data_IF_469157090583
#
_entry.id   IF_469157090583
#
_cell.length_a   1.000
_cell.length_b   1.000
_cell.length_c   1.000
_cell.angle_alpha   90.00
_cell.angle_beta   90.00
_cell.angle_gamma   90.00
#
_symmetry.space_group_name_H-M   'P 1'
#
loop_
_entity.id
_entity.type
_entity.pdbx_description
1 polymer ?
#
# COMPACT_ATOMS: atom_id res chain seq x y z
N UNK A 1 -16.67 14.97 2.30
CA UNK A 1 -15.52 15.84 2.03
C UNK A 1 -14.71 14.78 0.48
N UNK A 2 -15.58 15.08 -0.66
CA UNK A 2 -14.64 14.64 -2.10
C UNK A 2 -13.29 15.26 -1.66
N UNK A 3 -12.08 14.60 -1.79
CA UNK A 3 -10.78 15.60 -1.62
C UNK A 3 -10.83 16.51 -2.65
N UNK A 4 -11.42 16.12 -3.75
CA UNK A 4 -11.12 17.32 -4.99
C UNK A 4 -12.53 17.65 -6.19
N UNK A 5 -12.36 18.59 -6.11
CA UNK A 5 -13.45 19.53 -6.99
C UNK A 5 -13.72 18.98 -8.49
N UNK A 6 -15.14 18.65 -8.18
CA UNK A 6 -15.31 17.61 -9.47
C UNK A 6 -15.50 18.08 -11.05
N UNK A 7 -14.60 17.43 -12.07
CA UNK A 7 -14.36 18.28 -13.18
C UNK A 7 -15.84 17.45 -14.30
N UNK A 8 -16.27 18.88 -14.76
CA UNK A 8 -17.71 18.46 -15.48
C UNK A 8 -17.46 18.70 -16.36
N UNK A 9 -17.52 17.90 -17.70
CA UNK A 9 -17.61 18.17 -19.36
C UNK A 9 -18.75 18.93 -19.76
N UNK A 10 -18.54 19.94 -20.33
CA UNK A 10 -20.20 20.59 -21.17
C UNK A 10 -19.99 20.17 -22.51
N UNK A 11 -20.66 19.76 -23.01
CA UNK A 11 -21.22 19.56 -24.51
C UNK A 11 -22.41 19.88 -25.03
N UNK A 12 -22.04 21.28 -26.27
CA UNK A 12 -22.94 21.58 -27.27
C UNK A 12 -22.56 21.78 -28.14
N UNK A 13 -23.78 22.24 -29.02
CA UNK A 13 -22.88 23.47 -30.45
C UNK A 13 -22.55 24.69 -29.42
N UNK A 14 -21.61 25.76 -30.08
CA UNK A 14 -21.26 27.32 -29.64
C UNK A 14 -21.89 27.62 -30.43
N UNK A 15 -22.28 27.94 -31.38
CA UNK A 15 -22.81 29.20 -31.95
C UNK A 15 -24.45 29.65 -31.87
N UNK A 16 -25.29 28.42 -31.47
CA UNK A 16 -26.90 28.34 -31.38
C UNK A 16 -26.89 28.14 -29.89
N UNK A 17 -26.07 28.67 -29.18
CA UNK A 17 -26.22 28.10 -27.40
C UNK A 17 -25.70 29.38 -26.49
N UNK A 18 -25.43 30.23 -26.89
CA UNK A 18 -24.21 31.28 -26.34
C UNK A 18 -25.13 30.80 -25.22
N UNK A 19 -26.34 31.60 -24.72
CA UNK A 19 -27.28 31.36 -23.56
C UNK A 19 -26.81 30.33 -22.29
N UNK A 20 -27.39 29.25 -22.95
CA UNK A 20 -27.94 27.74 -22.41
C UNK A 20 -26.23 27.52 -21.72
N UNK A 21 -25.11 27.82 -22.36
CA UNK A 21 -23.77 27.65 -22.55
C UNK A 21 -23.17 28.13 -21.09
N UNK A 22 -23.57 30.00 -21.03
CA UNK A 22 -23.19 30.34 -20.26
C UNK A 22 -24.26 30.15 -18.60
N UNK A 23 -25.35 29.69 -19.22
CA UNK A 23 -26.10 28.92 -17.85
C UNK A 23 -25.55 27.67 -17.28
N UNK A 24 -25.26 26.82 -18.21
CA UNK A 24 -24.35 25.91 -17.59
C UNK A 24 -23.28 25.49 -16.86
N UNK A 25 -21.99 26.75 -17.34
CA UNK A 25 -20.94 27.39 -16.96
C UNK A 25 -21.42 27.75 -15.17
N UNK A 26 -22.14 28.87 -15.17
CA UNK A 26 -23.17 29.14 -13.77
C UNK A 26 -23.19 28.25 -12.70
N UNK A 27 -24.32 26.97 -13.48
CA UNK A 27 -24.46 26.24 -12.58
C UNK A 27 -23.59 24.86 -12.16
N UNK A 28 -22.44 24.97 -12.79
CA UNK A 28 -21.50 23.90 -12.50
C UNK A 28 -21.03 24.52 -11.29
N UNK A 29 -20.26 25.68 -11.68
CA UNK A 29 -19.31 27.08 -10.29
C UNK A 29 -20.03 26.67 -9.21
N UNK A 30 -21.83 26.78 -9.51
CA UNK A 30 -22.59 26.46 -7.92
C UNK A 30 -22.80 25.88 -7.54
N UNK A 31 -22.21 24.61 -8.17
CA UNK A 31 -22.29 22.96 -7.42
C UNK A 31 -21.17 22.82 -6.75
N UNK A 32 -20.05 23.68 -7.04
CA UNK A 32 -19.09 24.14 -6.84
C UNK A 32 -17.70 22.70 -7.51
N UNK A 33 -18.09 22.65 -8.24
CA UNK A 33 -17.74 21.63 -9.96
C UNK A 33 -16.43 22.68 -10.46
N UNK A 34 -15.59 22.01 -11.28
CA UNK A 34 -14.61 22.63 -12.35
C UNK A 34 -15.33 22.53 -13.61
N UNK A 35 -15.70 23.84 -14.29
CA UNK A 35 -16.27 23.63 -15.69
C UNK A 35 -15.08 23.01 -16.72
N UNK A 36 -15.74 22.16 -17.38
CA UNK A 36 -14.48 21.97 -18.46
C UNK A 36 -15.67 22.44 -20.12
N UNK A 37 -14.94 23.26 -20.69
CA UNK A 37 -15.84 23.86 -21.92
C UNK A 37 -14.57 23.72 -23.25
N UNK A 38 -15.17 23.36 -24.73
CA UNK A 38 -14.31 23.90 -25.38
C UNK A 38 -13.68 25.07 -25.84
N UNK A 39 -14.52 26.37 -25.67
CA UNK A 39 -13.77 27.39 -25.70
C UNK A 39 -13.04 28.21 -24.98
N UNK A 40 -13.05 27.93 -23.33
CA UNK A 40 -12.55 28.39 -22.28
C UNK A 40 -11.43 27.82 -22.08
N UNK A 41 -11.36 26.50 -22.34
CA UNK A 41 -10.03 25.84 -21.49
C UNK A 41 -9.31 24.58 -22.43
N UNK A 42 -9.37 24.65 -23.62
CA UNK A 42 -8.58 24.31 -24.84
C UNK A 42 -7.94 25.29 -25.37
N UNK A 43 -6.49 25.71 -24.96
CA UNK A 43 -5.76 26.86 -25.42
C UNK A 43 -5.24 26.02 -26.91
N UNK A 44 -5.61 27.41 -27.28
CA UNK A 44 -5.21 27.39 -29.34
C UNK A 44 -4.06 27.01 -29.64
N UNK A 45 -3.53 25.59 -29.79
CA UNK A 45 -2.53 24.78 -30.18
C UNK A 45 -3.36 24.38 -31.67
N UNK A 46 -1.96 24.58 -32.51
CA UNK A 46 -2.94 23.79 -34.30
C UNK A 46 -2.25 22.67 -33.91
N UNK A 47 -3.61 22.19 -34.62
CA UNK A 47 -3.12 20.66 -35.30
C UNK A 47 -4.01 19.13 -34.26
N UNK A 48 -4.52 19.42 -33.45
CA UNK A 48 -5.32 18.57 -33.16
C UNK A 48 -6.61 18.76 -31.42
N UNK A 49 -7.60 19.96 -32.54
CA UNK A 49 -8.09 20.17 -31.81
C UNK A 49 -9.36 19.17 -31.12
N UNK A 50 -9.53 18.12 -31.97
CA UNK A 50 -10.23 17.06 -31.42
C UNK A 50 -9.63 16.01 -30.55
N UNK A 51 -8.97 15.79 -30.54
CA UNK A 51 -7.71 14.88 -29.89
C UNK A 51 -7.82 15.73 -28.41
N UNK A 52 -7.29 16.60 -28.38
CA UNK A 52 -7.26 17.12 -27.22
C UNK A 52 -8.92 17.22 -26.43
N UNK A 53 -9.82 17.87 -26.99
CA UNK A 53 -11.36 17.87 -26.58
C UNK A 53 -11.16 16.33 -25.91
N UNK A 54 -11.31 15.60 -26.57
CA UNK A 54 -11.60 13.79 -26.32
C UNK A 54 -10.81 13.08 -24.81
N UNK A 55 -9.62 14.29 -24.70
CA UNK A 55 -8.80 13.66 -23.70
C UNK A 55 -9.34 14.34 -22.39
N UNK A 56 -10.18 15.90 -22.99
CA UNK A 56 -10.41 16.45 -21.60
C UNK A 56 -12.16 15.80 -21.05
N UNK A 57 -12.65 15.43 -21.96
CA UNK A 57 -13.78 14.17 -21.82
C UNK A 57 -13.41 12.90 -20.83
N UNK A 58 -11.94 12.42 -20.80
CA UNK A 58 -11.67 11.15 -20.29
C UNK A 58 -11.01 11.80 -18.95
N UNK A 59 -10.61 12.50 -18.97
CA UNK A 59 -10.34 13.28 -17.93
C UNK A 59 -11.11 14.30 -16.67
N UNK A 60 -12.14 14.05 -16.95
CA UNK A 60 -13.88 14.44 -16.58
C UNK A 60 -14.74 13.42 -15.58
N UNK A 61 -14.96 14.23 -14.76
CA UNK A 61 -15.64 13.25 -13.51
C UNK A 61 -17.68 12.90 -14.01
N UNK A 62 -17.76 13.65 -14.99
CA UNK A 62 -19.49 13.89 -15.09
C UNK A 62 -19.77 14.73 -16.75
N UNK A 63 -20.25 13.86 -16.93
CA UNK A 63 -20.51 14.50 -18.76
C UNK A 63 -21.73 15.39 -19.30
N UNK A 64 -21.92 16.41 -19.32
CA UNK A 64 -23.13 17.07 -18.97
C UNK A 64 -23.39 17.53 -20.88
N UNK A 65 -24.70 17.03 -21.33
CA UNK A 65 -24.94 17.22 -22.75
C UNK A 65 -25.71 17.81 -22.98
N UNK A 66 -25.98 18.95 -23.96
CA UNK A 66 -26.57 20.02 -24.05
C UNK A 66 -27.24 19.72 -26.08
N UNK A 67 -28.51 19.24 -25.91
CA UNK A 67 -28.70 19.62 -27.63
C UNK A 67 -29.68 20.80 -27.55
N UNK A 68 -29.00 21.48 -28.99
CA UNK A 68 -29.89 22.94 -29.38
C UNK A 68 -30.02 21.96 -30.85
N UNK A 69 -30.38 23.42 -31.51
CA UNK A 69 -31.13 22.92 -32.64
C UNK A 69 -29.86 22.62 -33.86
N UNK A 70 -28.72 22.75 -33.80
CA UNK A 70 -28.04 22.47 -34.82
C UNK A 70 -27.05 20.78 -34.56
N UNK A 71 -26.64 20.09 -35.65
CA UNK A 71 -25.98 19.61 -35.36
C UNK A 71 -24.24 19.79 -34.62
N UNK A 72 -23.77 20.23 -35.04
CA UNK A 72 -22.82 21.10 -34.97
C UNK A 72 -21.74 20.78 -36.60
N UNK A 73 -20.46 21.42 -35.72
CA UNK A 73 -19.29 21.40 -36.78
C UNK A 73 -18.91 19.62 -37.73
N UNK A 74 -18.93 19.02 -38.48
CA UNK A 74 -18.24 17.73 -38.80
C UNK A 74 -16.73 17.90 -39.71
N UNK A 75 -16.04 16.98 -38.56
CA UNK A 75 -14.66 16.60 -39.31
C UNK A 75 -14.95 15.82 -40.45
N UNK A 76 -14.18 15.86 -42.07
CA UNK A 76 -13.80 14.92 -42.97
C UNK A 76 -15.02 14.48 -42.90
N UNK A 77 -16.60 14.72 -42.76
CA UNK A 77 -17.88 13.71 -43.15
C UNK A 77 -18.25 12.86 -42.28
N UNK A 78 -17.17 12.96 -40.65
CA UNK A 78 -17.27 11.94 -39.46
C UNK A 78 -18.80 12.87 -39.07
N UNK A 79 -18.99 11.74 -37.62
CA UNK A 79 -19.67 12.71 -36.61
C UNK A 79 -19.18 13.94 -36.25
N UNK A 80 -20.54 14.47 -35.88
CA UNK A 80 -20.04 16.40 -35.36
C UNK A 80 -18.66 15.60 -34.46
N UNK A 81 -18.52 17.03 -33.71
CA UNK A 81 -17.60 16.87 -32.29
C UNK A 81 -18.45 16.48 -31.21
N UNK A 82 -19.76 16.99 -30.78
CA UNK A 82 -20.55 16.79 -29.80
C UNK A 82 -21.04 15.27 -30.01
N UNK A 83 -21.14 14.35 -31.23
CA UNK A 83 -21.34 13.38 -30.83
C UNK A 83 -20.54 12.27 -30.72
N UNK A 84 -19.02 12.47 -31.22
CA UNK A 84 -17.25 12.30 -30.79
C UNK A 84 -17.42 12.00 -29.51
N UNK A 85 -17.76 13.58 -28.41
CA UNK A 85 -17.18 13.71 -27.47
C UNK A 85 -18.46 12.17 -26.44
N UNK A 86 -19.67 12.34 -27.00
CA UNK A 86 -20.57 11.57 -26.26
C UNK A 86 -20.49 9.95 -26.17
N UNK A 87 -19.72 9.91 -27.36
CA UNK A 87 -19.44 8.25 -27.75
C UNK A 87 -18.23 8.05 -26.51
N UNK A 88 -17.43 8.91 -26.24
CA UNK A 88 -16.33 9.25 -25.67
C UNK A 88 -16.30 8.69 -24.05
N UNK A 89 -17.70 9.59 -23.84
CA UNK A 89 -18.14 9.61 -22.57
C UNK A 89 -18.68 8.07 -22.05
N UNK A 90 -19.53 7.59 -22.94
CA UNK A 90 -20.03 6.13 -23.06
C UNK A 90 -19.44 4.96 -22.41
N UNK A 91 -17.74 5.16 -23.61
CA UNK A 91 -16.79 4.25 -23.44
C UNK A 91 -16.23 4.34 -22.11
N UNK A 92 -16.20 5.64 -21.56
CA UNK A 92 -15.61 5.79 -19.79
C UNK A 92 -16.51 5.32 -18.74
N UNK A 93 -17.89 5.25 -19.04
CA UNK A 93 -18.55 4.82 -18.45
C UNK A 93 -18.51 5.81 -17.06
N UNK A 94 -19.03 7.10 -17.92
CA UNK A 94 -19.04 7.99 -17.06
C UNK A 94 -20.75 8.78 -16.71
N UNK A 95 -21.01 8.93 -15.50
CA UNK A 95 -22.96 9.64 -15.40
C UNK A 95 -22.73 10.69 -16.84
N UNK A 96 -23.56 10.38 -17.52
CA UNK A 96 -24.19 11.33 -18.11
C UNK A 96 -25.42 12.31 -18.32
N UNK A 97 -25.88 13.42 -18.28
CA UNK A 97 -26.98 14.40 -17.90
C UNK A 97 -27.18 15.22 -19.39
N UNK A 98 -28.56 14.40 -19.83
CA UNK A 98 -28.81 15.21 -20.98
C UNK A 98 -29.53 16.14 -21.04
N UNK A 99 -29.87 17.08 -21.35
CA UNK A 99 -30.54 18.46 -21.68
C UNK A 99 -31.01 18.95 -23.12
N UNK A 100 -32.46 18.47 -23.46
CA UNK A 100 -33.02 18.40 -25.03
C UNK A 100 -33.37 20.66 -24.88
N UNK A 101 -33.38 21.10 -25.97
CA UNK A 101 -33.92 22.25 -25.92
C UNK A 101 -35.39 22.27 -26.74
N UNK A 102 -35.73 23.25 -26.96
CA UNK A 102 -37.30 23.04 -27.64
C UNK A 102 -37.02 23.83 -28.87
N UNK A 103 -35.59 23.94 -29.18
CA UNK A 103 -35.76 24.65 -30.67
C UNK A 103 -35.66 23.57 -31.83
N UNK A 104 -36.58 24.01 -32.82
CA UNK A 104 -36.16 23.36 -34.18
C UNK A 104 -35.02 22.20 -34.07
N UNK A 105 -35.29 21.39 -34.41
CA UNK A 105 -33.40 20.69 -34.99
C UNK A 105 -33.37 20.06 -36.17
N UNK A 106 -32.10 20.56 -36.80
CA UNK A 106 -31.42 19.75 -38.22
C UNK A 106 -31.75 18.24 -38.16
N UNK A 107 -31.92 17.80 -39.42
CA UNK A 107 -32.41 16.51 -39.24
C UNK A 107 -31.50 15.46 -38.91
N UNK A 108 -30.46 15.75 -38.93
CA UNK A 108 -28.91 14.97 -38.64
C UNK A 108 -29.08 15.32 -37.18
N UNK A 109 -29.39 16.32 -36.50
CA UNK A 109 -29.54 16.71 -35.01
C UNK A 109 -30.80 16.01 -34.42
N UNK A 110 -31.75 15.43 -34.98
CA UNK A 110 -32.66 14.45 -34.78
C UNK A 110 -32.62 13.12 -34.63
N UNK A 111 -31.81 12.38 -35.51
CA UNK A 111 -30.89 11.34 -35.66
C UNK A 111 -30.22 11.07 -34.23
N UNK A 112 -29.07 12.00 -33.97
CA UNK A 112 -28.31 12.01 -33.02
C UNK A 112 -29.21 12.11 -31.56
N UNK A 113 -29.87 13.11 -31.01
CA UNK A 113 -31.33 12.83 -30.32
C UNK A 113 -31.85 11.54 -30.20
N UNK A 114 -31.88 10.97 -31.42
CA UNK A 114 -32.60 9.68 -31.28
C UNK A 114 -31.67 8.30 -31.30
N UNK A 115 -29.89 8.70 -31.02
CA UNK A 115 -29.10 7.60 -30.51
C UNK A 115 -28.93 7.69 -29.39
N UNK A 116 -29.07 8.98 -28.52
CA UNK A 116 -28.30 9.03 -27.07
C UNK A 116 -29.04 7.87 -26.42
N UNK A 117 -29.32 7.29 -25.33
CA UNK A 117 -29.18 6.14 -24.80
C UNK A 117 -30.53 6.53 -23.81
N UNK A 118 -31.96 6.12 -23.55
CA UNK A 118 -33.02 6.18 -22.80
C UNK A 118 -32.75 6.15 -21.54
N UNK A 119 -31.78 5.43 -21.10
CA UNK A 119 -31.11 4.87 -19.99
C UNK A 119 -30.34 5.90 -18.95
N UNK A 120 -30.09 7.28 -19.79
CA UNK A 120 -29.12 8.30 -18.65
C UNK A 120 -30.22 9.15 -18.70
N UNK A 121 -30.01 10.06 -17.44
CA UNK A 121 -31.29 11.65 -17.24
C UNK A 121 -31.16 12.39 -18.39
N UNK A 122 -32.53 12.66 -18.30
CA UNK A 122 -32.88 13.49 -19.69
C UNK A 122 -34.09 13.85 -19.62
N UNK A 123 -33.50 15.22 -19.54
CA UNK A 123 -34.76 16.66 -19.64
C UNK A 123 -34.48 17.53 -20.43
N UNK A 124 -36.22 17.55 -21.08
CA UNK A 124 -36.19 19.23 -22.07
C UNK A 124 -36.73 20.23 -21.38
N UNK A 125 -35.95 21.42 -22.05
CA UNK A 125 -35.58 22.44 -20.94
C UNK A 125 -36.46 23.49 -22.04
N UNK A 126 -37.16 24.49 -21.61
CA UNK A 126 -37.59 25.52 -22.49
C UNK A 126 -36.92 26.73 -22.60
N UNK A 127 -35.76 27.28 -21.71
CA UNK A 127 -35.08 28.51 -21.54
C UNK A 127 -33.52 28.40 -21.21
N UNK A 128 -32.76 28.98 -21.01
CA UNK A 128 -31.60 28.58 -20.07
C UNK A 128 -31.75 28.89 -18.85
N UNK A 129 -32.56 29.77 -18.61
CA UNK A 129 -33.14 29.76 -16.80
C UNK A 129 -33.48 28.05 -16.47
N UNK A 130 -34.37 27.40 -16.92
CA UNK A 130 -34.56 26.46 -16.54
C UNK A 130 -33.59 25.32 -16.93
N UNK A 131 -32.71 25.46 -17.82
CA UNK A 131 -31.70 24.56 -18.16
C UNK A 131 -30.70 25.00 -17.23
N UNK A 132 -30.23 26.31 -16.28
CA UNK A 132 -29.35 26.32 -15.09
C UNK A 132 -29.44 25.08 -13.94
N UNK A 133 -31.26 25.52 -13.75
CA UNK A 133 -31.74 25.16 -12.47
C UNK A 133 -32.07 23.26 -12.42
N UNK A 134 -31.86 22.76 -13.69
CA UNK A 134 -31.98 21.12 -13.89
C UNK A 134 -30.73 20.90 -13.54
N UNK A 135 -29.61 21.54 -14.82
CA UNK A 135 -28.48 21.05 -14.34
C UNK A 135 -27.58 21.44 -12.83
N UNK A 136 -28.23 22.21 -12.14
CA UNK A 136 -27.54 22.47 -11.01
C UNK A 136 -28.47 21.33 -9.78
N UNK A 137 -30.00 20.85 -10.01
CA UNK A 137 -30.44 19.79 -9.29
C UNK A 137 -30.05 18.27 -9.97
N UNK A 138 -29.66 18.48 -10.67
CA UNK A 138 -28.84 17.00 -11.73
C UNK A 138 -27.75 16.84 -11.16
N UNK A 139 -26.81 17.90 -11.20
CA UNK A 139 -25.98 17.90 -10.71
C UNK A 139 -25.13 17.58 -9.00
N UNK A 140 -26.01 18.14 -8.00
CA UNK A 140 -25.67 17.80 -6.81
C UNK A 140 -26.24 16.75 -6.93
N UNK A 141 -27.16 15.40 -7.16
CA UNK A 141 -28.14 14.20 -7.39
C UNK A 141 -26.91 13.75 -7.47
N UNK A 142 -26.00 13.56 -8.70
CA UNK A 142 -25.09 12.65 -8.85
C UNK A 142 -23.98 12.89 -7.97
N UNK A 143 -23.57 13.96 -7.69
CA UNK A 143 -22.45 14.32 -6.56
C UNK A 143 -22.96 13.63 -5.45
N UNK A 144 -23.98 13.80 -4.46
CA UNK A 144 -24.41 13.18 -3.40
C UNK A 144 -24.44 11.99 -3.97
N UNK A 145 -24.91 11.16 -4.82
CA UNK A 145 -24.69 9.63 -4.97
C UNK A 145 -23.37 8.69 -4.86
N UNK A 146 -22.70 9.51 -5.57
CA UNK A 146 -20.91 9.83 -5.35
C UNK A 146 -20.45 9.57 -4.34
N UNK A 147 -20.66 10.68 -3.52
CA UNK A 147 -20.42 10.54 -2.16
C UNK A 147 -20.88 9.81 -1.21
N UNK A 148 -21.97 9.26 -1.32
CA UNK A 148 -22.55 8.27 -0.68
C UNK A 148 -22.18 7.05 -0.83
N UNK A 149 -21.96 6.33 -2.37
CA UNK A 149 -20.92 5.11 -2.80
C UNK A 149 -19.69 5.43 -2.08
N UNK A 150 -18.94 6.77 -2.06
CA UNK A 150 -17.52 6.52 -1.28
C UNK A 150 -17.50 6.77 0.25
N UNK A 151 -18.21 7.25 0.85
CA UNK A 151 -18.45 7.10 2.39
C UNK A 151 -19.14 5.79 3.21
N UNK A 152 -20.22 5.06 1.74
CA UNK A 152 -20.68 3.55 2.54
C UNK A 152 -19.88 2.69 2.07
N UNK A 153 -18.64 3.11 1.41
CA UNK A 153 -17.60 1.76 1.14
C UNK A 153 -16.86 1.76 2.52
N UNK A 154 -17.30 0.94 3.53
CA UNK A 154 -17.08 0.53 4.64
C UNK A 154 -16.17 -0.75 4.66
N UNK A 155 -14.82 -0.33 4.68
CA UNK A 155 -13.31 -1.29 5.00
C UNK A 155 -13.44 -1.86 6.11
N UNK A 156 -13.04 -2.68 6.59
CA UNK A 156 -12.75 -3.42 8.16
C UNK A 156 -11.39 -2.74 8.39
N UNK A 157 -11.59 -1.77 9.25
CA UNK A 157 -10.56 -1.46 10.04
C UNK A 157 -10.02 -2.63 10.84
N UNK A 158 -8.79 -2.80 10.84
CA UNK A 158 -8.00 -4.40 11.42
C UNK A 158 -7.47 -3.05 12.58
N UNK A 159 -6.83 -3.19 13.87
CA UNK A 159 -6.13 -2.68 14.61
C UNK A 159 -4.73 -3.81 13.84
N UNK A 160 -3.75 -3.00 13.87
CA UNK A 160 -2.56 -3.52 13.73
C UNK A 160 -1.27 -3.47 14.71
N UNK A 161 -2.28 -3.90 16.18
CA UNK A 161 -1.86 -4.18 17.64
C UNK A 161 -1.96 -5.26 17.62
N UNK A 162 -0.88 -6.42 18.27
CA UNK A 162 -1.01 -7.61 18.66
C UNK A 162 -0.71 -7.58 19.89
N UNK A 163 -1.70 -7.82 20.62
CA UNK A 163 -1.46 -8.00 22.29
C UNK A 163 0.10 -8.87 22.20
N UNK A 164 1.11 -9.07 23.28
CA UNK A 164 1.68 -9.72 23.41
C UNK A 164 2.01 -10.23 24.67
N UNK A 165 2.58 -11.27 24.71
CA UNK A 165 3.21 -11.84 26.49
C UNK A 165 4.22 -12.50 26.27
N UNK A 166 4.85 -12.22 27.07
CA UNK A 166 6.56 -12.93 27.57
C UNK A 166 6.62 -13.34 28.97
N UNK A 167 7.40 -14.23 29.40
CA UNK A 167 8.05 -14.49 30.67
C UNK A 167 8.16 -13.29 32.01
N UNK A 168 7.23 -13.59 33.10
CA UNK A 168 7.34 -12.54 34.64
C UNK A 168 8.69 -12.40 34.48
N UNK A 169 9.91 -12.97 34.48
CA UNK A 169 11.27 -12.68 34.75
C UNK A 169 12.16 -12.32 33.58
N UNK A 170 13.02 -11.53 34.03
CA UNK A 170 14.04 -11.30 32.79
C UNK A 170 15.54 -11.84 33.59
N UNK A 171 16.25 -12.39 33.27
CA UNK A 171 17.33 -12.83 33.67
C UNK A 171 19.03 -11.70 32.98
N UNK A 172 19.60 -11.53 33.92
CA UNK A 172 20.80 -10.97 33.50
C UNK A 172 22.45 -11.54 34.65
N UNK A 173 23.35 -11.71 33.95
CA UNK A 173 24.46 -12.13 34.07
C UNK A 173 26.11 -11.95 33.72
N UNK A 174 27.24 -11.93 34.05
CA UNK A 174 28.21 -11.44 33.65
C UNK A 174 28.66 -12.51 32.57
N UNK A 175 29.13 -12.41 31.72
CA UNK A 175 29.63 -13.02 30.57
C UNK A 175 31.32 -13.41 30.88
N UNK A 176 31.10 -14.93 31.27
CA UNK A 176 32.42 -15.40 31.40
C UNK A 176 33.45 -16.09 29.90
N UNK A 177 33.63 -15.60 28.88
CA UNK A 177 34.24 -16.15 28.26
C UNK A 177 35.72 -15.79 27.96
N UNK A 178 36.82 -16.82 27.94
CA UNK A 178 38.09 -16.68 27.39
C UNK A 178 38.26 -16.26 25.71
N UNK A 179 37.71 -15.22 25.68
CA UNK A 179 38.18 -14.73 23.99
C UNK A 179 39.32 -14.86 23.13
N UNK A 180 40.71 -15.13 24.00
CA UNK A 180 41.92 -16.04 23.53
C UNK A 180 41.26 -17.32 22.77
N UNK A 181 41.00 -18.37 23.68
CA UNK A 181 40.59 -19.26 23.45
C UNK A 181 39.48 -19.26 22.50
N UNK A 182 38.84 -18.75 22.26
CA UNK A 182 37.46 -18.65 21.09
C UNK A 182 38.04 -18.21 19.78
N UNK A 183 39.12 -17.26 19.88
CA UNK A 183 39.84 -16.79 18.56
C UNK A 183 40.69 -18.07 17.82
N UNK A 184 41.10 -18.60 18.59
CA UNK A 184 41.96 -19.56 18.41
C UNK A 184 41.27 -20.90 17.89
N UNK A 185 40.15 -21.02 18.24
CA UNK A 185 38.99 -21.97 17.65
C UNK A 185 38.58 -21.70 16.16
N UNK A 186 38.20 -20.22 16.63
CA UNK A 186 37.77 -19.47 15.08
C UNK A 186 38.88 -20.05 13.97
N UNK A 187 40.04 -19.33 14.24
CA UNK A 187 40.98 -19.63 13.36
C UNK A 187 40.94 -20.90 12.72
N UNK A 188 41.22 -22.36 13.51
CA UNK A 188 41.51 -23.67 12.67
C UNK A 188 39.75 -23.77 12.15
N UNK A 189 39.04 -23.23 12.40
CA UNK A 189 37.50 -23.96 11.43
C UNK A 189 37.38 -23.08 10.27
N UNK A 190 38.85 -21.89 10.05
CA UNK A 190 38.71 -21.22 8.86
C UNK A 190 37.52 -20.13 8.65
N UNK A 191 37.01 -19.79 10.14
CA UNK A 191 36.28 -19.27 10.63
C UNK A 191 36.23 -17.49 11.40
N UNK A 192 37.38 -17.16 10.84
CA UNK A 192 38.42 -15.99 11.35
C UNK A 192 36.87 -14.89 11.20
N UNK A 193 36.80 -14.18 12.84
CA UNK A 193 35.86 -12.90 12.37
C UNK A 193 36.53 -11.42 11.63
N UNK A 194 35.92 -10.84 11.02
CA UNK A 194 35.50 -9.88 10.71
C UNK A 194 35.37 -8.35 11.35
N UNK A 195 35.86 -7.74 12.40
CA UNK A 195 35.40 -7.13 13.59
C UNK A 195 34.46 -7.55 14.48
N UNK A 196 34.69 -8.49 15.20
CA UNK A 196 33.26 -8.94 16.09
C UNK A 196 32.99 -8.06 17.20
N UNK A 197 31.91 -8.82 17.52
CA UNK A 197 31.32 -7.71 18.69
C UNK A 197 31.32 -8.70 19.61
N UNK A 198 31.41 -8.55 21.29
CA UNK A 198 31.24 -9.37 21.84
C UNK A 198 29.63 -10.48 22.11
N UNK A 199 28.80 -10.35 21.51
CA UNK A 199 27.50 -11.69 20.95
C UNK A 199 28.84 -12.90 20.15
N UNK A 200 29.49 -11.85 19.33
CA UNK A 200 29.53 -13.01 18.46
C UNK A 200 31.15 -14.13 18.99
N UNK A 201 31.21 -13.26 19.84
CA UNK A 201 32.03 -14.47 20.74
C UNK A 201 31.52 -15.52 21.40
N UNK A 202 30.24 -14.85 21.92
CA UNK A 202 29.55 -15.64 23.21
C UNK A 202 29.16 -16.73 22.25
N UNK A 203 28.48 -16.48 21.20
CA UNK A 203 28.07 -17.73 20.19
C UNK A 203 28.78 -18.80 19.71
N UNK A 204 30.32 -18.36 19.16
CA UNK A 204 31.49 -19.15 19.34
C UNK A 204 31.79 -19.76 20.65
N UNK A 205 31.73 -19.57 21.73
CA UNK A 205 31.72 -20.08 22.94
C UNK A 205 30.90 -20.89 23.47
N UNK A 206 29.28 -20.88 22.93
CA UNK A 206 28.23 -21.92 22.99
C UNK A 206 28.64 -22.98 22.18
N UNK A 207 29.15 -22.66 20.92
CA UNK A 207 29.82 -23.66 19.40
C UNK A 207 31.03 -24.49 19.76
N UNK A 208 31.84 -24.54 20.80
CA UNK A 208 32.88 -24.65 21.36
C UNK A 208 32.36 -26.58 22.11
N UNK A 209 31.50 -25.63 23.09
CA UNK A 209 30.61 -26.22 23.79
C UNK A 209 29.79 -27.20 23.44
N UNK A 210 29.90 -27.64 21.91
CA UNK A 210 28.69 -27.84 21.51
C UNK A 210 27.11 -27.85 21.73
N UNK A 211 27.45 -26.59 21.80
CA UNK A 211 25.72 -25.85 22.46
C UNK A 211 25.25 -25.34 21.10
N UNK A 212 23.66 -25.58 20.48
CA UNK A 212 23.35 -24.60 19.78
C UNK A 212 22.01 -24.46 19.94
N UNK A 213 21.88 -22.76 20.21
CA UNK A 213 21.05 -22.05 21.26
C UNK A 213 20.35 -21.33 20.41
N UNK A 214 18.92 -21.06 20.31
CA UNK A 214 18.34 -19.80 19.88
C UNK A 214 18.76 -18.26 20.19
N UNK A 215 19.00 -17.26 18.98
CA UNK A 215 19.35 -16.54 19.82
C UNK A 215 18.58 -15.31 19.74
N UNK A 216 17.60 -15.84 20.73
CA UNK A 216 16.79 -15.21 21.29
C UNK A 216 17.10 -14.72 23.05
N UNK A 217 18.21 -13.63 22.76
CA UNK A 217 19.38 -13.31 23.94
C UNK A 217 19.91 -11.98 23.30
N UNK A 218 20.32 -11.10 24.33
CA UNK A 218 21.39 -10.17 24.32
C UNK A 218 22.30 -9.96 24.71
N UNK A 219 23.40 -9.01 24.67
CA UNK A 219 24.48 -9.01 25.22
C UNK A 219 24.39 -7.41 25.29
N UNK A 220 24.79 -7.00 26.27
CA UNK A 220 24.81 -5.38 26.73
C UNK A 220 25.78 -5.12 28.21
N UNK A 221 26.99 -4.41 27.52
CA UNK A 221 28.20 -4.39 28.41
C UNK A 221 28.77 -5.13 29.01
N UNK A 222 28.77 -6.12 28.03
CA UNK A 222 29.73 -7.34 29.33
C UNK A 222 28.50 -8.34 29.99
N UNK A 223 27.73 -8.24 29.62
CA UNK A 223 26.20 -9.45 30.64
C UNK A 223 25.60 -9.50 29.67
N UNK A 224 24.58 -11.02 29.62
CA UNK A 224 23.54 -11.44 28.87
C UNK A 224 22.70 -10.87 29.29
N UNK A 225 21.39 -10.97 28.90
CA UNK A 225 20.54 -10.39 29.18
C UNK A 225 19.38 -11.50 28.16
N UNK A 226 18.50 -12.01 29.01
CA UNK A 226 17.48 -13.43 28.54
C UNK A 226 16.01 -13.56 29.05
N UNK A 227 15.29 -14.17 28.66
CA UNK A 227 13.86 -14.41 29.50
C UNK A 227 14.27 -16.52 30.20
N UNK A 228 15.48 -16.76 29.62
CA UNK A 228 15.80 -17.99 29.94
C UNK A 228 16.50 -17.96 31.31
N UNK A 229 15.96 -19.35 32.17
CA UNK A 229 16.63 -19.35 33.72
C UNK A 229 17.44 -19.56 33.62
N UNK A 230 19.25 -18.53 34.17
CA UNK A 230 20.30 -18.51 34.59
C UNK A 230 20.42 -19.11 35.24
N UNK A 231 19.48 -19.69 36.17
CA UNK A 231 20.15 -20.17 37.24
C UNK A 231 19.55 -21.90 37.10
N UNK A 232 19.46 -21.97 35.98
CA UNK A 232 18.95 -23.78 35.51
C UNK A 232 20.06 -24.33 34.96
N UNK A 233 20.86 -24.90 35.17
CA UNK A 233 22.03 -25.97 34.92
C UNK A 233 21.57 -26.63 33.79
N UNK A 234 20.44 -26.72 32.91
CA UNK A 234 19.85 -27.67 31.53
C UNK A 234 20.01 -26.62 30.61
N UNK A 235 20.00 -24.52 30.98
CA UNK A 235 20.15 -23.78 30.10
C UNK A 235 21.25 -24.04 29.62
N UNK A 236 22.27 -24.45 28.30
CA UNK A 236 23.29 -23.83 27.69
C UNK A 236 24.01 -23.01 27.68
N UNK A 237 23.15 -21.55 27.75
CA UNK A 237 23.54 -20.16 28.28
C UNK A 237 24.35 -19.96 29.83
N UNK A 238 24.20 -21.15 30.73
CA UNK A 238 24.70 -21.31 32.00
C UNK A 238 26.51 -21.48 31.67
N UNK A 239 26.86 -22.32 30.78
CA UNK A 239 27.91 -22.38 30.02
C UNK A 239 29.13 -21.21 29.79
N UNK A 240 28.51 -20.09 29.49
CA UNK A 240 29.14 -18.82 29.19
C UNK A 240 29.49 -17.36 29.58
N UNK A 241 28.47 -17.63 31.04
CA UNK A 241 28.27 -16.64 32.24
C UNK A 241 29.05 -16.83 33.36
N UNK A 242 29.37 -16.04 34.02
CA UNK A 242 29.80 -16.05 35.80
C UNK A 242 28.43 -16.50 36.91
N UNK A 243 28.13 -17.80 36.96
CA UNK A 243 26.98 -18.46 37.43
C UNK A 243 27.21 -17.92 38.91
N UNK A 244 28.05 -16.61 39.24
CA UNK A 244 27.66 -16.26 40.85
C UNK A 244 26.94 -14.91 40.36
N UNK A 245 26.48 -14.68 38.86
CA UNK A 245 26.41 -13.07 38.90
C UNK A 245 24.79 -13.21 37.78
N UNK A 246 24.53 -14.10 38.26
CA UNK A 246 23.09 -14.27 37.89
C UNK A 246 21.79 -13.90 38.39
N UNK A 247 21.28 -12.80 38.18
CA UNK A 247 20.15 -11.96 38.53
C UNK A 247 19.30 -12.37 37.85
N UNK A 248 17.68 -12.70 38.57
CA UNK A 248 16.40 -12.97 38.21
C UNK A 248 16.08 -11.32 38.60
N UNK A 249 15.24 -10.56 37.75
CA UNK A 249 14.37 -9.23 37.61
C UNK A 249 13.08 -9.76 37.23
N UNK A 250 11.98 -8.99 37.35
CA UNK A 250 10.89 -8.61 37.25
C UNK A 250 10.88 -8.18 36.24
N UNK A 251 9.84 -8.36 34.98
CA UNK A 251 10.48 -7.69 33.89
C UNK A 251 9.54 -6.31 33.88
N UNK A 252 8.74 -5.89 34.51
CA UNK A 252 8.31 -4.74 35.34
C UNK A 252 8.97 -3.44 35.18
N UNK A 253 9.61 -3.93 36.90
CA UNK A 253 10.68 -3.19 37.47
C UNK A 253 12.02 -3.15 36.55
N UNK A 254 12.69 -4.06 36.17
CA UNK A 254 13.58 -4.40 34.62
C UNK A 254 13.04 -2.93 33.67
N UNK A 255 11.83 -3.08 32.70
CA UNK A 255 11.46 -1.99 32.11
C UNK A 255 11.46 -0.55 32.84
N UNK A 256 11.01 -0.50 33.00
CA UNK A 256 10.62 0.61 34.50
C UNK A 256 12.03 1.48 34.97
N UNK A 257 13.12 0.74 34.89
CA UNK A 257 14.15 1.38 35.54
C UNK A 257 14.67 2.56 35.15
N UNK A 258 14.72 2.31 33.78
CA UNK A 258 15.42 3.32 33.04
C UNK A 258 15.16 2.93 31.57
N UNK A 259 15.54 4.72 30.14
CA UNK A 259 15.16 4.61 29.20
C UNK A 259 16.42 3.01 28.81
N UNK A 260 17.51 2.85 29.17
CA UNK A 260 18.63 2.09 28.91
C UNK A 260 18.19 0.60 28.99
N UNK A 261 17.15 0.52 30.47
CA UNK A 261 16.79 -0.81 30.35
C UNK A 261 15.52 -1.18 29.44
N UNK A 262 15.06 -0.24 29.05
CA UNK A 262 13.37 -0.15 28.33
C UNK A 262 13.88 -0.33 27.07
N UNK A 263 15.32 0.27 26.44
CA UNK A 263 15.61 -0.13 25.43
C UNK A 263 16.07 -1.46 24.97
N UNK A 264 17.08 -2.45 26.41
CA UNK A 264 17.55 -3.72 26.33
C UNK A 264 16.31 -4.47 26.09
N UNK A 265 14.96 -4.18 26.72
CA UNK A 265 14.03 -5.59 26.61
C UNK A 265 13.14 -5.18 25.72
N UNK A 266 13.06 -3.82 25.31
CA UNK A 266 12.56 -4.21 23.44
C UNK A 266 13.64 -4.85 22.34
N UNK A 267 14.54 -4.49 22.74
CA UNK A 267 15.67 -5.88 22.12
C UNK A 267 15.62 -6.79 22.16
N UNK A 268 15.66 -7.09 23.13
CA UNK A 268 15.55 -8.65 24.00
C UNK A 268 14.47 -8.91 22.77
N UNK A 269 13.04 -8.52 23.05
CA UNK A 269 12.00 -8.87 22.78
C UNK A 269 12.07 -9.07 20.93
N UNK A 270 12.62 -7.93 20.54
CA UNK A 270 12.97 -8.09 19.23
C UNK A 270 13.89 -9.16 18.79
N UNK A 271 15.11 -9.96 19.40
CA UNK A 271 15.56 -11.07 19.06
C UNK A 271 14.42 -12.47 19.51
N UNK A 272 13.22 -12.47 20.45
CA UNK A 272 12.80 -13.46 20.47
C UNK A 272 11.79 -13.67 18.97
N UNK A 273 11.10 -12.37 18.70
CA UNK A 273 10.61 -12.16 17.56
C UNK A 273 11.23 -12.78 16.52
N UNK A 274 12.79 -12.20 16.11
CA UNK A 274 13.61 -12.56 15.12
C UNK A 274 13.60 -14.22 14.84
N UNK A 275 13.91 -15.05 16.27
CA UNK A 275 14.23 -16.23 16.46
C UNK A 275 12.99 -16.86 15.92
N UNK A 276 11.81 -16.44 16.29
CA UNK A 276 10.57 -17.45 16.33
C UNK A 276 10.26 -16.96 14.85
N UNK A 277 10.48 -15.82 13.58
CA UNK A 277 9.85 -15.79 12.64
C UNK A 277 10.83 -16.23 11.25
N UNK A 278 12.52 -16.33 11.93
CA UNK A 278 12.87 -17.39 11.14
C UNK A 278 12.92 -18.98 11.00
N UNK A 279 12.26 -19.63 12.06
CA UNK A 279 11.57 -21.05 12.31
C UNK A 279 10.08 -20.84 10.66
N UNK A 280 9.44 -19.46 10.64
CA UNK A 280 8.66 -19.27 9.88
C UNK A 280 9.22 -18.70 8.42
N UNK A 281 10.91 -18.86 8.28
CA UNK A 281 11.12 -18.40 6.46
C UNK A 281 10.79 -17.02 6.66
N UNK A 282 10.55 -16.54 7.74
CA UNK A 282 10.91 -14.61 7.51
C UNK A 282 12.02 -13.82 8.22
N UNK A 283 12.60 -13.49 7.56
CA UNK A 283 13.93 -13.14 7.60
C UNK A 283 14.03 -11.51 7.81
N UNK A 284 14.66 -11.25 8.68
CA UNK A 284 15.33 -9.61 9.21
C UNK A 284 16.14 -9.34 7.97
N UNK A 285 15.48 -8.47 7.33
CA UNK A 285 16.32 -7.14 6.11
C UNK A 285 16.72 -5.90 6.77
N UNK A 286 18.14 -6.11 6.77
CA UNK A 286 18.12 -4.85 7.92
C UNK A 286 18.83 -3.25 7.18
N UNK A 287 18.89 -3.70 5.36
CA UNK A 287 19.11 -1.92 4.95
C UNK A 287 17.96 -1.47 5.21
N UNK A 288 16.75 -2.69 4.84
CA UNK A 288 15.28 -1.76 4.88
C UNK A 288 14.73 -1.49 6.49
N UNK A 289 15.37 -1.98 7.67
CA UNK A 289 15.00 -2.39 8.74
C UNK A 289 13.58 -3.06 8.99
N UNK A 290 13.18 -4.72 8.33
CA UNK A 290 12.00 -4.40 7.98
C UNK A 290 11.65 -6.24 7.90
N UNK A 291 10.97 -7.06 8.15
CA UNK A 291 10.80 -8.63 8.14
C UNK A 291 10.33 -8.93 6.98
N UNK A 292 10.82 -9.80 6.17
CA UNK A 292 10.19 -10.30 4.90
C UNK A 292 10.10 -11.43 5.06
N UNK A 293 8.67 -12.29 4.07
CA UNK A 293 8.61 -13.41 3.56
C UNK A 293 10.18 -13.93 2.77
N UNK A 294 10.69 -14.96 2.68
CA UNK A 294 11.75 -15.36 2.09
C UNK A 294 10.98 -16.88 1.44
N UNK A 295 11.19 -16.82 -0.13
CA UNK A 295 11.24 -18.06 -1.00
C UNK A 295 11.55 -19.40 -0.16
N UNK A 296 11.24 -20.53 -0.34
CA UNK A 296 11.68 -21.73 0.46
C UNK A 296 11.86 -23.54 -0.33
N UNK A 297 11.46 -22.57 -1.74
CA UNK A 297 11.25 -23.96 -2.66
C UNK A 297 12.32 -23.15 -3.76
N UNK A 298 13.12 -24.05 -4.61
CA UNK A 298 13.93 -24.09 -6.46
C UNK A 298 13.09 -25.07 -6.90
N UNK A 299 12.99 -24.73 -8.10
CA UNK A 299 13.03 -25.54 -9.09
C UNK A 299 13.78 -26.16 -9.73
N UNK A 300 13.72 -26.83 -11.08
CA UNK A 300 14.67 -27.88 -11.57
C UNK A 300 15.80 -27.46 -12.19
N UNK A 301 16.04 -26.10 -12.62
CA UNK A 301 17.16 -25.10 -13.27
C UNK A 301 17.57 -24.40 -11.50
N UNK A 302 17.77 -24.85 -9.90
CA UNK A 302 17.75 -24.33 -8.75
C UNK A 302 17.31 -22.82 -8.38
N UNK A 303 16.22 -21.99 -9.42
CA UNK A 303 16.03 -20.78 -9.65
C UNK A 303 14.58 -20.97 -7.81
N UNK A 304 14.51 -19.68 -7.55
CA UNK A 304 13.28 -19.89 -6.53
C UNK A 304 11.81 -19.43 -7.09
N UNK A 305 11.09 -19.89 -6.74
CA UNK A 305 9.49 -20.29 -6.81
C UNK A 305 8.97 -19.66 -6.22
N UNK A 306 7.91 -19.06 -7.00
CA UNK A 306 6.69 -18.27 -5.95
C UNK A 306 6.40 -18.68 -4.12
N UNK A 307 6.06 -18.12 -3.53
CA UNK A 307 5.74 -18.75 -1.94
C UNK A 307 4.00 -18.14 -1.74
N UNK A 308 3.55 -19.23 -1.10
CA UNK A 308 2.14 -19.12 -0.95
C UNK A 308 2.24 -19.43 0.68
N UNK A 309 1.54 -18.04 1.55
CA UNK A 309 1.27 -18.65 2.90
C UNK A 309 -0.33 -18.85 3.25
N UNK A 310 -0.64 -19.54 4.13
CA UNK A 310 -2.24 -19.81 4.24
C UNK A 310 -2.35 -19.70 5.75
N UNK A 311 -2.89 -19.39 6.08
CA UNK A 311 -3.85 -19.27 7.32
C UNK A 311 -5.28 -19.65 8.18
N UNK A 312 -5.54 -20.51 9.15
CA UNK A 312 -7.00 -20.52 9.49
C UNK A 312 -7.54 -19.64 10.96
N UNK A 313 -8.28 -18.98 10.34
CA UNK A 313 -8.87 -18.04 11.71
C UNK A 313 -10.31 -19.41 11.59
N UNK A 314 -9.97 -19.91 12.96
CA UNK A 314 -11.36 -20.82 13.59
C UNK A 314 -11.75 -22.12 12.21
N UNK A 315 -12.25 -21.57 11.42
CA UNK A 315 -12.81 -22.34 10.29
C UNK A 315 -12.40 -22.26 8.91
N UNK A 316 -12.46 -20.65 8.62
CA UNK A 316 -12.12 -20.35 7.75
C UNK A 316 -10.03 -20.51 7.01
N UNK A 317 -9.91 -21.07 6.16
CA UNK A 317 -9.08 -20.51 5.15
C UNK A 317 -8.73 -19.75 4.42
N UNK A 318 -7.74 -18.62 5.14
CA UNK A 318 -7.12 -17.71 3.68
C UNK A 318 -5.97 -18.08 3.69
N UNK A 319 -5.55 -17.63 2.08
CA UNK A 319 -4.42 -18.28 1.73
C UNK A 319 -3.75 -16.87 0.88
N UNK A 320 -2.70 -16.41 0.67
CA UNK A 320 -1.84 -15.81 0.36
C UNK A 320 -0.74 -15.80 -0.55
N UNK A 321 -0.72 -15.12 -1.59
CA UNK A 321 0.61 -15.41 -2.37
C UNK A 321 1.82 -13.88 -1.38
N UNK A 322 2.91 -14.90 -0.52
CA UNK A 322 4.09 -14.06 0.25
C UNK A 322 5.29 -13.85 -0.66
N UNK A 323 5.61 -14.51 -1.35
CA UNK A 323 6.44 -14.10 -2.40
C UNK A 323 6.07 -14.22 -3.95
N UNK A 324 6.51 -13.32 -4.64
CA UNK A 324 5.83 -13.12 -6.06
C UNK A 324 7.51 -13.41 -6.81
N UNK A 325 7.37 -14.06 -7.63
CA UNK A 325 8.99 -14.21 -8.47
C UNK A 325 9.09 -13.62 -9.47
N UNK A 326 9.89 -12.49 -9.99
CA UNK A 326 9.72 -11.60 -11.42
C UNK A 326 10.81 -11.98 -12.35
N UNK A 327 10.69 -12.60 -13.44
CA UNK A 327 11.32 -12.95 -14.47
C UNK A 327 11.98 -11.29 -15.16
N UNK A 328 12.89 -11.99 -15.56
CA UNK A 328 13.74 -10.54 -16.65
C UNK A 328 12.60 -10.62 -18.08
N UNK A 329 12.38 -8.77 -18.62
CA UNK A 329 11.73 -8.85 -19.35
C UNK A 329 12.43 -8.83 -20.79
N UNK A 330 13.92 -9.66 -21.10
CA UNK A 330 14.63 -10.00 -22.46
C UNK A 330 14.69 -11.15 -22.31
N UNK A 331 14.61 -12.01 -20.62
CA UNK A 331 15.30 -13.64 -20.62
C UNK A 331 13.84 -13.68 -19.67
N UNK A 332 12.69 -14.47 -20.24
CA UNK A 332 11.79 -14.75 -19.82
C UNK A 332 11.82 -16.09 -18.60
N UNK A 333 13.45 -17.40 -18.89
CA UNK A 333 13.94 -18.10 -17.94
C UNK A 333 14.80 -17.38 -16.57
N UNK A 334 15.26 -16.12 -17.29
CA UNK A 334 15.90 -15.67 -15.94
C UNK A 334 15.04 -15.04 -14.42
N UNK A 335 15.01 -15.40 -13.60
CA UNK A 335 14.78 -14.42 -12.13
C UNK A 335 15.37 -12.98 -12.37
N UNK A 336 14.75 -12.22 -12.19
CA UNK A 336 15.15 -10.71 -11.92
C UNK A 336 15.11 -10.43 -10.34
N UNK A 337 13.82 -10.53 -9.80
CA UNK A 337 13.58 -10.26 -8.12
C UNK A 337 12.53 -10.96 -7.91
N UNK A 338 12.47 -10.78 -6.34
CA UNK A 338 11.61 -11.15 -5.63
C UNK A 338 10.72 -10.44 -5.21
N UNK A 339 9.50 -10.23 -5.45
CA UNK A 339 8.89 -8.90 -4.77
C UNK A 339 7.64 -9.89 -3.52
N UNK A 340 8.47 -9.45 -2.42
CA UNK A 340 7.94 -10.34 -0.87
C UNK A 340 7.03 -9.16 -0.57
N UNK A 341 6.37 -10.11 0.03
CA UNK A 341 5.65 -9.28 1.87
C UNK A 341 6.31 -9.10 2.63
N UNK A 342 6.08 -7.95 3.24
CA UNK A 342 6.84 -7.90 4.26
C UNK A 342 5.94 -6.45 5.49
N UNK A 343 7.17 -6.50 6.78
CA UNK A 343 6.08 -6.45 7.73
C UNK A 343 7.72 -5.16 8.71
N UNK A 344 6.70 -4.15 9.01
CA UNK A 344 7.78 -3.34 10.07
C UNK A 344 6.88 -3.54 11.65
N UNK A 345 7.93 -3.82 12.50
CA UNK A 345 7.17 -3.92 14.11
C UNK A 345 7.99 -2.97 14.71
N UNK A 346 6.97 -2.71 15.64
CA UNK A 346 7.59 -2.24 17.16
C UNK A 346 6.69 -2.33 18.36
N UNK A 347 6.90 -2.13 19.50
CA UNK A 347 6.81 -2.77 20.75
C UNK A 347 6.33 -1.02 21.21
N UNK A 348 4.84 -1.45 21.73
CA UNK A 348 4.21 -0.59 22.63
C UNK A 348 3.91 -0.84 23.56
N UNK A 349 3.84 0.10 24.25
CA UNK A 349 3.57 -0.35 26.13
C UNK A 349 2.16 0.66 26.09
N UNK A 350 0.72 0.29 26.11
CA UNK A 350 -0.26 0.90 26.16
C UNK A 350 -1.32 0.68 27.26
N UNK A 351 -1.95 1.19 28.07
CA UNK A 351 -2.85 0.48 29.76
C UNK A 351 -2.58 0.02 29.84
N UNK A 352 -1.33 -0.22 30.83
CA UNK A 352 -0.33 -1.22 31.25
C UNK A 352 -0.17 -2.94 30.71
N UNK A 353 -0.05 -2.74 29.04
CA UNK A 353 -0.03 -3.91 28.32
C UNK A 353 0.98 -3.83 27.21
N UNK A 354 1.42 -5.22 26.97
CA UNK A 354 2.42 -5.16 25.51
C UNK A 354 1.87 -5.18 24.49
N UNK A 355 2.14 -4.41 22.95
CA UNK A 355 1.83 -4.89 22.03
C UNK A 355 2.64 -4.78 20.65
N UNK A 356 2.57 -5.91 20.27
CA UNK A 356 3.16 -5.53 18.45
C UNK A 356 2.56 -5.24 17.93
N UNK A 357 3.21 -3.78 17.27
CA UNK A 357 2.22 -2.79 16.36
C UNK A 357 3.11 -3.48 15.03
N UNK A 358 2.42 -4.09 14.08
CA UNK A 358 2.54 -4.37 13.11
C UNK A 358 2.40 -3.69 11.39
N UNK A 359 3.27 -3.11 10.89
CA UNK A 359 2.87 -2.37 9.75
C UNK A 359 3.05 -3.73 8.06
N UNK A 360 2.07 -3.42 7.58
CA UNK A 360 2.50 -4.59 6.15
C UNK A 360 3.11 -3.42 5.37
N UNK A 361 3.54 -3.73 4.34
CA UNK A 361 4.32 -3.10 3.33
C UNK A 361 4.80 -4.38 2.39
N UNK A 362 5.69 -4.02 0.99
CA UNK A 362 6.07 -4.57 0.68
C UNK A 362 7.92 -4.41 0.09
N UNK A 363 8.72 -5.28 0.49
CA UNK A 363 10.11 -5.34 -0.28
C UNK A 363 10.42 -6.15 -1.38
N UNK A 364 11.48 -5.66 -2.15
CA UNK A 364 12.05 -6.45 -3.66
C UNK A 364 13.10 -6.59 -2.90
N UNK A 365 13.53 -7.44 -3.65
CA UNK A 365 15.25 -8.66 -3.17
C UNK A 365 15.77 -9.01 -4.34
N UNK A 366 16.83 -8.93 -4.54
CA UNK A 366 17.44 -9.85 -5.28
C UNK A 366 17.35 -11.41 -5.19
N UNK A 367 17.88 -12.37 -6.05
CA UNK A 367 17.41 -13.51 -5.67
C UNK A 367 18.82 -14.19 -4.62
N UNK A 368 19.26 -13.27 -4.31
CA UNK A 368 20.38 -13.24 -2.48
C UNK A 368 20.09 -12.78 -1.98
N UNK A 369 18.87 -12.05 -1.56
CA UNK A 369 17.80 -11.49 -0.81
C UNK A 369 18.34 -10.17 0.09
N UNK A 370 19.81 -9.91 -1.09
CA UNK A 370 20.35 -8.33 -0.87
C UNK A 370 18.51 -7.40 -1.38
N UNK A 371 18.48 -6.25 -0.93
CA UNK A 371 17.25 -5.05 -1.65
C UNK A 371 17.55 -4.71 -2.93
N UNK A 372 16.80 -4.92 -3.57
CA UNK A 372 16.42 -4.46 -5.23
C UNK A 372 16.27 -3.06 -5.45
N UNK A 373 16.96 -1.93 -5.55
CA UNK A 373 16.50 -0.41 -5.78
C UNK A 373 16.03 -0.24 -6.69
N UNK A 374 16.32 -1.24 -8.00
CA UNK A 374 15.79 -0.78 -9.17
C UNK A 374 14.17 -0.69 -10.02
N UNK A 375 13.51 -1.70 -8.29
CA UNK A 375 12.46 -2.21 -8.44
C UNK A 375 11.08 -1.06 -8.80
#
# INVERSE_FOLDING_TARGET
>A
MFITQPKIFISSTIVDLPNERKAALKAVEKVGGFPVMSEFTIEAQSADSLTTCLSKVRESDIYVLILGGRYGWQPENKESITEMEYQTALGCKMPILVFNTTYPKEPLQKQFEGKVESSYFRKTVQDAFELQEEIEKSLKQEIEKKQQEFFHKTEPVYSNLVKIQFPSLVYVADLDIDKKTVKEYNKERGSSFFKPRLHDYAVSSLYMNDISFPHDWVVWNNKIITFHDLQDDSVGLTTIIDRGTAEPFSCDEFYETSTEHLSQFKYLLKKCLEAKLYKLKINWIKEESLFAFIPTQKDAKDQWIARTASWSKTNKKATRKVVDVKYDLKDSDKVFNLKCLSFRTRFEFIDNEWYLGIKPEWVFLWPSFKVCSMA
#
